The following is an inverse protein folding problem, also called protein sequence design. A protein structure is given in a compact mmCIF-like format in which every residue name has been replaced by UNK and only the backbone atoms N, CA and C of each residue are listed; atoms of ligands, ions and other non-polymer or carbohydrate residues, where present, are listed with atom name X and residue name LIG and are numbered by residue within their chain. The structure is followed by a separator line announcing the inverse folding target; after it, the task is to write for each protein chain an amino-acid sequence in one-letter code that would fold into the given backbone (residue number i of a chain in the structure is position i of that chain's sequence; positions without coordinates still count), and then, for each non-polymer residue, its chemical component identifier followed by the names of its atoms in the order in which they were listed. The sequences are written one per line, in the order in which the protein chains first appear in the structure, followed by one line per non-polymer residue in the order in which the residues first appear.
data_IF_545291874514
#
_entry.id   IF_545291874514
#
_cell.length_a   1.000
_cell.length_b   1.000
_cell.length_c   1.000
_cell.angle_alpha   90.00
_cell.angle_beta   90.00
_cell.angle_gamma   90.00
#
_symmetry.space_group_name_H-M   'P 1'
#
loop_
_entity.id
_entity.type
_entity.pdbx_description
1 polymer ?
#
# COMPACT_ATOMS: atom_id res chain seq x y z
N UNK A 1 -17.71 11.72 38.04
CA UNK A 1 -17.22 12.33 37.44
C UNK A 1 -15.40 11.88 37.14
N UNK A 2 -14.74 12.01 38.29
CA UNK A 2 -13.31 11.90 38.04
C UNK A 2 -12.97 11.07 37.39
N UNK A 3 -13.33 9.30 37.71
CA UNK A 3 -13.52 8.13 37.42
C UNK A 3 -13.68 8.25 36.21
N UNK A 4 -14.58 8.72 35.30
CA UNK A 4 -14.73 8.87 34.23
C UNK A 4 -14.35 9.62 32.92
N UNK A 5 -13.66 10.75 33.61
CA UNK A 5 -12.51 11.68 33.08
C UNK A 5 -11.22 11.35 33.20
N UNK A 6 -10.82 10.33 34.09
CA UNK A 6 -9.61 9.38 33.92
C UNK A 6 -9.46 8.39 32.96
N UNK A 7 -10.84 7.52 32.72
CA UNK A 7 -10.85 6.79 31.78
C UNK A 7 -10.57 6.77 30.89
N UNK A 8 -11.25 7.92 30.19
CA UNK A 8 -11.14 8.80 29.27
C UNK A 8 -9.41 9.62 28.57
N UNK A 9 -9.05 10.43 29.61
CA UNK A 9 -7.68 10.50 28.99
C UNK A 9 -6.37 9.30 28.95
N UNK A 10 -6.63 8.21 30.21
CA UNK A 10 -5.83 7.13 29.95
C UNK A 10 -6.28 6.34 28.56
N UNK A 11 -7.61 6.47 27.89
CA UNK A 11 -7.80 5.92 26.51
C UNK A 11 -7.29 6.72 25.67
N UNK A 12 -6.99 7.76 25.82
CA UNK A 12 -6.53 8.98 24.73
C UNK A 12 -5.05 8.86 24.64
N UNK A 13 -4.56 8.76 25.83
CA UNK A 13 -2.86 8.33 25.45
C UNK A 13 -2.52 7.14 24.88
N UNK A 14 -3.14 6.23 25.24
CA UNK A 14 -3.38 4.90 24.31
C UNK A 14 -3.24 5.06 23.08
N UNK A 15 -4.31 5.12 22.45
CA UNK A 15 -4.63 5.97 21.27
C UNK A 15 -3.39 6.31 20.86
N UNK A 16 -3.03 7.59 21.46
CA UNK A 16 -1.70 8.20 20.75
C UNK A 16 -0.58 7.37 20.49
N UNK A 17 -0.04 6.90 21.91
CA UNK A 17 0.58 5.33 22.40
C UNK A 17 0.53 4.82 20.78
N UNK A 18 -0.32 4.19 20.72
CA UNK A 18 -0.49 3.28 19.47
C UNK A 18 0.15 3.62 18.04
N UNK A 19 -0.61 5.09 17.91
CA UNK A 19 -0.75 5.64 16.76
C UNK A 19 0.81 6.18 16.32
N UNK A 20 1.61 6.29 17.09
CA UNK A 20 3.43 6.50 17.11
C UNK A 20 4.12 5.42 16.95
N UNK A 21 3.44 4.18 17.88
CA UNK A 21 3.99 2.77 17.15
C UNK A 21 3.86 2.99 16.05
N UNK A 22 2.97 2.37 15.93
CA UNK A 22 2.20 1.89 14.30
C UNK A 22 3.14 2.87 12.99
N UNK A 23 3.10 4.36 13.36
CA UNK A 23 4.08 5.78 12.59
C UNK A 23 5.31 4.97 12.78
N UNK A 24 6.00 4.60 14.15
CA UNK A 24 7.51 4.02 13.73
C UNK A 24 7.76 2.46 12.54
N UNK A 25 6.96 1.93 13.48
CA UNK A 25 6.83 0.81 12.21
C UNK A 25 7.02 1.26 10.58
N UNK A 26 5.93 2.30 10.01
CA UNK A 26 6.29 2.64 8.68
C UNK A 26 7.28 3.09 8.00
N UNK A 27 8.09 4.01 9.28
CA UNK A 27 9.39 4.35 9.22
C UNK A 27 10.50 3.69 9.00
N UNK A 28 10.51 2.52 9.80
CA UNK A 28 11.26 1.52 9.80
C UNK A 28 11.50 1.08 8.39
N UNK A 29 10.35 0.39 8.01
CA UNK A 29 9.43 -0.15 6.93
C UNK A 29 10.12 0.67 5.26
N UNK A 30 9.93 2.23 5.61
CA UNK A 30 10.92 3.27 4.43
C UNK A 30 12.38 3.18 4.82
N UNK A 31 12.80 3.24 5.71
CA UNK A 31 14.47 2.76 6.03
C UNK A 31 14.46 1.53 4.72
N UNK A 32 14.23 0.63 5.45
CA UNK A 32 14.60 -0.98 4.63
C UNK A 32 14.28 -0.72 3.61
N UNK A 33 13.33 0.25 2.50
CA UNK A 33 12.97 -0.22 1.62
C UNK A 33 14.34 0.53 0.46
N UNK A 34 15.23 1.70 1.22
CA UNK A 34 15.71 2.40 0.34
C UNK A 34 15.04 3.51 -0.59
N UNK A 35 15.90 2.72 -1.92
CA UNK A 35 15.02 3.97 -2.95
C UNK A 35 14.52 3.07 -3.83
N UNK A 36 13.62 1.40 -3.48
CA UNK A 36 12.79 0.81 -3.99
C UNK A 36 11.29 1.57 -3.95
N UNK A 37 10.85 1.72 -5.19
CA UNK A 37 9.53 2.16 -5.42
C UNK A 37 8.35 1.52 -5.00
N UNK A 38 8.51 0.16 -4.15
CA UNK A 38 8.03 -0.77 -3.39
C UNK A 38 8.02 -0.46 -1.62
N UNK A 39 6.81 0.00 -1.04
CA UNK A 39 7.16 -0.02 0.12
C UNK A 39 6.08 -1.61 1.03
N UNK A 40 6.70 -2.56 1.66
CA UNK A 40 6.42 -3.64 2.55
C UNK A 40 5.92 -3.40 3.55
N UNK A 41 5.62 -3.42 3.57
CA UNK A 41 4.56 -3.42 5.48
C UNK A 41 4.23 -5.21 6.10
N UNK A 42 4.58 -4.70 7.46
CA UNK A 42 4.26 -6.22 8.42
C UNK A 42 3.16 -6.62 8.30
N UNK A 43 2.29 -5.62 8.10
CA UNK A 43 0.28 -5.72 8.04
C UNK A 43 -0.12 -4.49 7.63
N UNK A 44 -1.57 -4.48 7.23
CA UNK A 44 -2.22 -3.41 7.06
C UNK A 44 -2.68 -2.18 8.04
N UNK A 45 -1.83 -1.24 7.63
CA UNK A 45 -1.87 -0.03 8.47
C UNK A 45 -1.87 1.47 8.09
N UNK A 46 -2.09 2.51 8.47
CA UNK A 46 -2.14 3.59 8.07
C UNK A 46 -0.44 3.89 7.89
N UNK A 47 -0.65 4.36 6.44
CA UNK A 47 1.37 4.83 6.11
C UNK A 47 1.15 6.38 5.23
N UNK A 48 0.25 7.23 5.13
CA UNK A 48 0.62 8.46 4.43
C UNK A 48 1.45 9.34 5.21
N UNK A 49 1.01 9.87 6.72
CA UNK A 49 1.34 10.59 7.13
C UNK A 49 3.13 9.98 7.35
N UNK A 50 3.26 8.98 7.62
CA UNK A 50 4.88 8.40 7.44
C UNK A 50 5.56 9.02 6.21
N UNK A 51 4.72 8.29 5.78
CA UNK A 51 5.66 8.50 3.67
C UNK A 51 5.86 10.32 3.36
N UNK A 52 4.81 11.14 4.16
CA UNK A 52 4.71 12.22 3.60
C UNK A 52 5.83 12.81 4.77
N UNK A 53 5.88 12.40 6.04
CA UNK A 53 7.09 12.75 6.81
C UNK A 53 8.50 12.63 6.54
N UNK A 54 8.66 11.09 5.93
CA UNK A 54 9.89 11.11 5.59
C UNK A 54 10.37 11.48 3.89
N UNK A 55 9.10 12.48 3.82
CA UNK A 55 9.83 12.76 2.32
C UNK A 55 9.87 11.88 1.42
N UNK A 56 9.52 10.64 1.22
CA UNK A 56 9.42 9.37 0.44
C UNK A 56 8.65 9.74 -1.18
N UNK A 57 8.94 9.70 -1.60
CA UNK A 57 8.31 10.96 -3.01
C UNK A 57 8.41 9.71 -4.23
N UNK A 58 9.47 9.10 -3.95
CA UNK A 58 9.32 8.04 -4.59
C UNK A 58 9.27 6.54 -4.84
N UNK A 59 8.38 6.35 -3.52
CA UNK A 59 7.30 4.96 -3.06
C UNK A 59 6.23 5.02 -4.22
N UNK A 60 6.02 4.92 -4.91
CA UNK A 60 4.33 4.58 -5.86
C UNK A 60 3.61 3.28 -4.77
N UNK A 61 4.20 2.15 -4.61
CA UNK A 61 3.17 1.25 -4.54
C UNK A 61 3.55 0.62 -2.84
N UNK A 62 2.44 0.18 -2.06
CA UNK A 62 2.49 -0.52 -0.54
C UNK A 62 2.07 -1.65 -0.84
N UNK A 63 2.82 -2.68 -0.31
CA UNK A 63 2.56 -3.95 -0.19
C UNK A 63 2.02 -4.85 1.28
N UNK A 64 1.42 -5.53 1.43
CA UNK A 64 1.36 -5.92 2.91
C UNK A 64 0.32 -7.08 2.98
N UNK A 65 0.25 -8.20 3.82
CA UNK A 65 -0.14 -9.20 4.29
C UNK A 65 -1.79 -8.51 4.40
N UNK A 66 -2.46 -9.34 4.82
CA UNK A 66 -3.82 -9.22 5.05
C UNK A 66 -4.76 -11.09 5.46
N UNK A 67 -5.52 -10.80 6.62
CA UNK A 67 -5.59 -12.23 6.74
C UNK A 67 -5.55 -13.52 6.12
N UNK A 68 -6.06 -13.59 5.16
CA UNK A 68 -5.66 -14.87 3.56
C UNK A 68 -5.52 -14.80 2.62
N UNK A 69 -4.97 -13.01 2.52
CA UNK A 69 -3.71 -12.53 1.01
C UNK A 69 -3.04 -11.53 1.09
N UNK A 70 -2.33 -11.07 0.23
CA UNK A 70 -1.60 -10.01 0.44
C UNK A 70 -2.13 -8.63 -1.12
N UNK A 71 -2.05 -7.50 -0.27
CA UNK A 71 -2.54 -6.63 -0.76
C UNK A 71 -1.40 -5.92 -1.31
N UNK A 72 -1.60 -5.33 -2.45
CA UNK A 72 -0.81 -4.26 -3.39
C UNK A 72 -2.02 -3.22 -3.73
N UNK A 73 -1.56 -1.44 -2.71
CA UNK A 73 -2.10 -0.67 -2.92
C UNK A 73 -1.72 0.42 -3.32
N UNK A 74 -2.14 1.08 -4.25
CA UNK A 74 -1.81 2.79 -4.59
C UNK A 74 -0.96 3.54 -3.86
N UNK A 75 -0.19 4.51 -3.75
CA UNK A 75 0.15 5.44 -2.77
C UNK A 75 -0.83 6.97 -3.51
N UNK A 76 -1.96 7.34 -3.01
CA UNK A 76 -2.05 9.01 -3.53
C UNK A 76 -1.12 9.56 -3.41
N UNK A 77 -1.42 10.51 -4.17
CA UNK A 77 -0.18 11.87 -4.48
C UNK A 77 -0.27 12.82 -4.04
N UNK A 78 -1.72 13.34 -3.57
CA UNK A 78 -2.09 14.29 -2.43
C UNK A 78 -2.87 13.60 -1.01
N UNK A 79 -2.71 14.42 -0.26
CA UNK A 79 -3.96 13.95 0.54
C UNK A 79 -5.35 13.90 0.37
N UNK A 80 -5.80 15.46 0.10
CA UNK A 80 -7.18 15.52 -0.42
C UNK A 80 -7.76 14.76 -1.46
N UNK A 81 -6.38 14.78 -2.50
CA UNK A 81 -7.32 14.22 -4.14
C UNK A 81 -7.39 12.76 -4.04
N UNK A 82 -7.71 12.00 -5.38
CA UNK A 82 -8.26 10.68 -5.08
C UNK A 82 -7.25 10.03 -6.13
N UNK A 83 -6.65 10.89 -6.76
CA UNK A 83 -4.81 10.91 -7.62
C UNK A 83 -4.19 9.89 -7.33
N UNK A 84 -3.43 9.06 -7.94
CA UNK A 84 -2.49 8.44 -7.37
C UNK A 84 -1.60 8.78 -8.18
N UNK A 85 0.17 7.90 -7.18
CA UNK A 85 1.57 8.33 -8.07
C UNK A 85 1.71 7.86 -9.02
N UNK A 86 0.74 6.56 -9.21
CA UNK A 86 0.75 5.79 -10.03
C UNK A 86 -0.27 4.59 -10.39
N UNK A 87 -1.14 4.68 -11.55
CA UNK A 87 -2.03 3.72 -11.13
C UNK A 87 -1.73 1.98 -11.54
N UNK A 88 -2.10 1.36 -11.32
CA UNK A 88 -1.66 -0.30 -11.40
C UNK A 88 -2.34 -0.39 -12.83
N UNK A 89 -1.73 -1.35 -13.66
CA UNK A 89 -1.59 -1.32 -15.31
C UNK A 89 -3.33 -1.62 -16.00
N UNK A 90 -3.49 -0.37 -16.63
CA UNK A 90 -4.71 -0.60 -16.78
C UNK A 90 -5.40 -1.85 -17.64
N UNK A 91 -4.58 -2.97 -18.19
CA UNK A 91 -5.40 -4.39 -18.18
C UNK A 91 -5.46 -5.34 -17.47
N UNK A 92 -5.30 -4.69 -16.00
CA UNK A 92 -5.87 -5.50 -14.88
C UNK A 92 -7.07 -4.70 -14.33
N UNK A 93 -7.34 -3.90 -15.05
CA UNK A 93 -8.74 -3.15 -14.44
C UNK A 93 -9.67 -4.16 -14.47
N UNK A 94 -10.60 -4.06 -13.23
CA UNK A 94 -11.45 -5.21 -13.06
C UNK A 94 -11.63 -6.77 -12.75
N UNK A 95 -10.17 -7.19 -12.79
CA UNK A 95 -10.27 -8.58 -13.74
C UNK A 95 -10.10 -9.27 -12.46
N UNK A 96 -10.52 -10.84 -12.48
CA UNK A 96 -10.30 -11.33 -10.81
C UNK A 96 -9.76 -12.92 -11.55
N UNK A 97 -9.10 -13.41 -10.74
CA UNK A 97 -8.95 -14.96 -10.84
C UNK A 97 -8.05 -15.48 -11.99
N UNK A 98 -8.51 -16.39 -12.82
CA UNK A 98 -7.89 -16.60 -14.20
C UNK A 98 -7.32 -15.35 -15.23
N UNK A 99 -8.57 -14.61 -15.16
CA UNK A 99 -8.22 -13.61 -16.47
C UNK A 99 -7.09 -12.92 -15.54
N UNK A 100 -6.73 -12.48 -14.10
CA UNK A 100 -6.25 -11.06 -13.94
C UNK A 100 -4.50 -12.37 -14.30
N UNK A 101 -4.58 -13.61 -13.59
CA UNK A 101 -3.62 -14.19 -13.32
C UNK A 101 -3.16 -14.27 -15.17
N UNK A 102 -3.60 -14.57 -16.24
CA UNK A 102 -3.28 -14.45 -17.65
C UNK A 102 -3.03 -13.00 -18.01
N UNK A 103 -3.83 -11.99 -17.48
CA UNK A 103 -3.49 -10.41 -17.81
C UNK A 103 -1.72 -10.38 -17.18
N UNK A 104 -1.46 -10.17 -16.07
CA UNK A 104 -0.42 -10.17 -15.36
C UNK A 104 0.69 -11.25 -15.53
N UNK A 105 0.67 -12.23 -15.68
CA UNK A 105 1.22 -13.53 -16.55
C UNK A 105 1.86 -13.94 -14.68
N UNK A 106 1.18 -13.69 -13.62
CA UNK A 106 1.51 -14.16 -12.37
C UNK A 106 0.01 -15.17 -11.59
N UNK A 107 0.58 -16.21 -11.99
CA UNK A 107 -0.54 -17.04 -11.27
C UNK A 107 -1.34 -17.01 -9.59
N UNK A 108 -0.42 -16.52 -9.01
CA UNK A 108 -1.40 -16.11 -7.31
C UNK A 108 -2.00 -14.74 -7.89
N UNK A 109 -2.38 -14.20 -8.82
CA UNK A 109 -2.90 -13.06 -8.83
C UNK A 109 -4.11 -13.24 -8.69
N UNK A 110 -5.32 -12.51 -7.84
CA UNK A 110 -6.70 -12.60 -7.31
C UNK A 110 -7.82 -11.61 -8.13
N UNK A 111 -6.99 -10.17 -7.70
CA UNK A 111 -8.05 -9.05 -7.96
C UNK A 111 -7.33 -8.48 -8.38
N UNK A 112 -8.20 -7.67 -9.18
CA UNK A 112 -7.87 -5.62 -9.19
C UNK A 112 -8.57 -4.89 -9.20
N UNK A 113 -8.82 -4.06 -8.53
CA UNK A 113 -10.04 -2.91 -8.72
C UNK A 113 -10.15 -2.12 -10.10
N UNK A 114 -11.61 -2.10 -10.44
CA UNK A 114 -11.12 -1.36 -11.48
C UNK A 114 -11.49 -0.07 -11.41
N UNK A 115 -10.93 0.89 -9.92
CA UNK A 115 -10.13 1.97 -10.26
C UNK A 115 -8.94 2.09 -10.38
N UNK A 116 -8.42 0.66 -9.90
CA UNK A 116 -6.59 0.46 -10.35
C UNK A 116 -6.24 0.74 -9.12
N UNK A 117 -6.63 1.24 -8.13
CA UNK A 117 -5.60 1.58 -6.38
C UNK A 117 -5.65 0.62 -6.11
N UNK A 118 -5.84 -0.51 -5.85
CA UNK A 118 -5.55 -1.95 -5.46
C UNK A 118 -5.77 -3.05 -6.03
N UNK A 119 -4.67 -3.97 -5.67
CA UNK A 119 -5.25 -5.65 -6.07
C UNK A 119 -4.80 -6.01 -4.54
N UNK A 120 -5.11 -7.80 -5.25
CA UNK A 120 -4.90 -8.49 -4.38
C UNK A 120 -4.16 -9.95 -5.13
N UNK A 121 -3.01 -10.73 -4.22
CA UNK A 121 -2.26 -11.74 -4.31
C UNK A 121 -2.56 -12.66 -4.04
N UNK A 122 -2.28 -14.16 -4.30
CA UNK A 122 -2.52 -14.95 -2.82
C UNK A 122 -1.83 -15.39 -1.83
N UNK A 123 -0.28 -14.91 -2.33
CA UNK A 123 1.03 -14.32 -1.30
C UNK A 123 1.63 -13.53 -1.50
N UNK A 124 2.59 -13.73 -0.84
CA UNK A 124 4.08 -12.93 -0.62
C UNK A 124 4.78 -12.38 -2.08
N UNK A 125 5.10 -13.76 -2.61
CA UNK A 125 5.81 -13.87 -3.74
C UNK A 125 5.18 -13.20 -4.92
N UNK A 126 3.54 -13.66 -5.30
CA UNK A 126 2.90 -13.09 -6.08
C UNK A 126 2.47 -11.68 -6.29
N UNK A 127 2.30 -10.81 -4.75
CA UNK A 127 1.85 -9.87 -4.49
C UNK A 127 3.21 -8.86 -5.33
N UNK A 128 4.56 -9.01 -4.54
CA UNK A 128 5.84 -8.31 -5.14
C UNK A 128 6.03 -8.27 -6.59
N UNK A 129 5.87 -9.46 -7.29
CA UNK A 129 5.48 -9.55 -8.78
C UNK A 129 4.69 -8.81 -9.38
N UNK A 130 3.53 -8.68 -8.79
CA UNK A 130 2.71 -7.99 -9.40
C UNK A 130 3.32 -6.21 -9.12
N UNK A 131 3.50 -5.86 -7.76
CA UNK A 131 4.45 -5.01 -7.66
C UNK A 131 5.32 -4.52 -8.19
N UNK A 132 5.96 -5.30 -8.70
CA UNK A 132 7.09 -5.16 -9.81
C UNK A 132 6.97 -4.66 -11.16
N UNK A 133 5.63 -5.59 -11.56
CA UNK A 133 4.81 -5.28 -12.74
C UNK A 133 4.31 -4.02 -13.10
N UNK A 134 3.86 -3.77 -12.37
CA UNK A 134 3.04 -2.13 -11.66
C UNK A 134 4.08 -1.26 -11.90
N UNK A 135 5.05 -1.53 -11.37
CA UNK A 135 6.31 -0.42 -10.74
C UNK A 135 6.90 -0.18 -12.86
N UNK A 136 7.26 -1.12 -13.63
CA UNK A 136 7.69 -1.06 -15.04
C UNK A 136 6.84 -0.47 -15.68
N UNK A 137 5.43 -1.11 -15.77
CA UNK A 137 4.22 -0.08 -16.50
C UNK A 137 3.85 1.50 -16.05
N UNK A 138 4.06 1.91 -14.95
CA UNK A 138 4.36 3.20 -14.63
C UNK A 138 5.33 3.70 -14.98
N UNK A 139 6.50 3.14 -15.32
CA UNK A 139 7.39 3.53 -15.77
C UNK A 139 7.59 4.11 -17.28
N UNK A 140 6.67 3.09 -17.42
CA UNK A 140 6.85 2.88 -19.58
C UNK A 140 5.45 4.31 -19.72
N UNK A 141 4.54 4.10 -18.69
CA UNK A 141 3.21 4.97 -19.11
C UNK A 141 4.06 6.85 -18.89
N UNK A 142 5.10 6.65 -17.80
CA UNK A 142 5.14 8.02 -17.77
C UNK A 142 6.72 8.52 -19.20
N UNK A 143 7.07 7.20 -19.41
CA UNK A 143 8.13 8.09 -20.58
C UNK A 143 7.43 7.87 -21.99
N UNK A 144 5.70 7.52 -21.72
CA UNK A 144 4.75 7.90 -23.07
C UNK A 144 4.76 9.11 -22.96
N UNK A 145 4.99 10.17 -22.17
CA UNK A 145 3.86 11.71 -22.16
C UNK A 145 5.30 12.37 -22.38
#
# INVERSE_FOLDING_TARGET
ALVIARAFVEAAIARKAAKLRAEAVVMDAIAAAGDSPILELPMGMPFRAAIDRAGADHLLFVVHPRDTDWAITGIRRDPEGFALRADLPEAWAGLTDAAFAAASGVPGARFCHNGRFIAVAADRPAALQLAALAVQDAETVQQAR
#
